data_IF_967306904257
#
_entry.id   IF_967306904257
#
_cell.length_a   1.000
_cell.length_b   1.000
_cell.length_c   1.000
_cell.angle_alpha   90.00
_cell.angle_beta   90.00
_cell.angle_gamma   90.00
#
_symmetry.space_group_name_H-M   'P 1'
#
loop_
_entity.id
_entity.type
_entity.pdbx_description
1 polymer ?
#
# COMPACT_ATOMS: atom_id res chain seq x y z
N UNK A 1 -18.39 -16.80 22.90
CA UNK A 1 -17.61 -16.00 22.13
C UNK A 1 -16.64 -16.31 22.21
N UNK A 2 -16.24 -16.10 20.98
CA UNK A 2 -14.32 -15.77 21.20
C UNK A 2 -13.46 -14.22 21.46
N UNK A 3 -12.31 -14.37 22.11
CA UNK A 3 -11.96 -13.50 22.78
C UNK A 3 -11.45 -12.22 21.74
N UNK A 4 -11.82 -12.35 20.48
CA UNK A 4 -11.97 -11.27 19.43
C UNK A 4 -13.20 -10.68 19.12
N UNK A 5 -14.21 -11.59 19.18
CA UNK A 5 -15.36 -10.73 19.40
C UNK A 5 -15.96 -10.17 20.49
N UNK A 6 -14.96 -10.45 21.72
CA UNK A 6 -15.99 -9.58 23.10
C UNK A 6 -14.28 -8.25 22.87
N UNK A 7 -13.31 -8.06 21.95
CA UNK A 7 -12.62 -7.01 22.12
C UNK A 7 -13.51 -5.83 20.90
N UNK A 8 -13.76 -6.60 20.12
CA UNK A 8 -14.78 -5.78 18.65
C UNK A 8 -15.45 -5.11 19.06
N UNK A 9 -16.60 -6.19 20.06
CA UNK A 9 -17.87 -5.15 20.19
C UNK A 9 -17.50 -4.32 21.35
N UNK A 10 -16.70 -4.64 22.59
CA UNK A 10 -16.10 -3.27 23.28
C UNK A 10 -15.36 -2.33 22.62
N UNK A 11 -14.79 -2.43 21.55
CA UNK A 11 -14.29 -1.41 20.84
C UNK A 11 -15.70 -0.37 20.51
N UNK A 12 -16.33 -1.34 19.90
CA UNK A 12 -17.42 -0.44 18.87
C UNK A 12 -18.16 0.37 19.95
N UNK A 13 -18.75 0.01 21.21
CA UNK A 13 -19.09 0.32 22.14
C UNK A 13 -18.84 1.70 22.89
N UNK A 14 -17.00 1.44 23.18
CA UNK A 14 -16.35 3.06 23.80
C UNK A 14 -16.30 4.11 22.85
N UNK A 15 -16.22 3.50 21.60
CA UNK A 15 -16.10 4.44 20.22
C UNK A 15 -17.53 5.07 19.62
N UNK A 16 -18.69 4.77 20.76
CA UNK A 16 -19.89 4.84 20.18
C UNK A 16 -20.08 4.84 18.44
N UNK A 17 -19.96 3.77 17.76
CA UNK A 17 -19.72 3.35 16.44
C UNK A 17 -20.82 3.07 16.37
N UNK A 18 -21.42 3.39 14.64
CA UNK A 18 -22.77 2.70 13.92
C UNK A 18 -22.11 1.49 13.07
N UNK A 19 -23.36 1.22 12.32
CA UNK A 19 -22.48 -0.02 11.47
C UNK A 19 -23.50 1.05 10.17
N UNK A 20 -22.46 0.77 8.86
CA UNK A 20 -22.34 1.34 7.74
C UNK A 20 -22.67 0.74 6.62
N UNK A 21 -23.82 -0.39 6.92
CA UNK A 21 -24.57 -1.30 6.15
C UNK A 21 -23.71 -2.29 5.73
N UNK A 22 -23.32 -2.55 5.98
CA UNK A 22 -21.81 -3.51 5.50
C UNK A 22 -22.14 -4.53 6.45
N UNK A 23 -21.98 -5.39 6.90
CA UNK A 23 -21.76 -6.51 7.79
C UNK A 23 -20.43 -6.46 8.64
N UNK A 24 -20.17 -6.28 9.60
CA UNK A 24 -19.26 -6.08 10.79
C UNK A 24 -18.63 -4.84 10.58
N UNK A 25 -19.21 -3.72 9.67
CA UNK A 25 -18.20 -2.52 9.34
C UNK A 25 -19.26 -1.28 9.97
N UNK A 26 -18.30 -0.68 11.07
CA UNK A 26 -18.76 0.18 11.91
C UNK A 26 -18.23 1.63 11.57
N UNK A 27 -18.44 2.98 12.02
CA UNK A 27 -17.79 4.28 11.90
C UNK A 27 -18.40 4.75 13.33
N UNK A 28 -17.00 4.62 14.08
CA UNK A 28 -17.42 5.99 15.11
C UNK A 28 -16.53 6.83 15.48
N UNK A 29 -16.14 7.70 16.79
CA UNK A 29 -15.24 8.29 16.81
C UNK A 29 -14.05 7.86 17.28
N UNK A 30 -12.86 8.77 17.55
CA UNK A 30 -11.72 8.32 17.89
C UNK A 30 -11.34 8.69 19.23
N UNK A 31 -11.02 7.93 19.79
CA UNK A 31 -10.59 8.19 20.94
C UNK A 31 -9.24 8.45 21.52
N UNK A 32 -8.39 8.43 20.06
CA UNK A 32 -7.37 9.56 20.35
C UNK A 32 -7.36 10.95 20.40
N UNK A 33 -8.11 11.66 19.84
CA UNK A 33 -8.51 13.25 19.32
C UNK A 33 -10.11 13.22 19.46
N UNK A 34 -9.62 14.52 20.07
CA UNK A 34 -11.73 15.22 20.18
C UNK A 34 -12.11 15.24 18.48
N UNK A 35 -13.00 14.58 18.44
CA UNK A 35 -13.95 14.69 16.82
C UNK A 35 -15.28 15.09 17.26
N UNK A 36 -16.11 15.78 16.48
CA UNK A 36 -17.13 16.07 16.55
C UNK A 36 -18.07 15.38 14.98
N UNK A 37 -17.03 14.83 14.35
CA UNK A 37 -17.64 13.50 13.64
C UNK A 37 -17.09 11.93 13.37
N UNK A 38 -17.48 11.17 13.05
CA UNK A 38 -16.59 10.02 12.92
C UNK A 38 -15.61 9.70 12.22
N UNK A 39 -14.52 9.36 12.96
CA UNK A 39 -13.39 9.61 12.04
C UNK A 39 -12.37 8.26 12.23
N UNK A 40 -12.74 7.45 13.05
CA UNK A 40 -12.49 6.15 13.36
C UNK A 40 -13.28 4.68 12.57
N UNK A 41 -12.91 3.92 11.43
CA UNK A 41 -13.56 3.07 11.06
C UNK A 41 -12.99 1.80 11.65
N UNK A 42 -14.05 1.00 11.87
CA UNK A 42 -13.99 -0.32 12.65
C UNK A 42 -14.40 -1.37 12.13
N UNK A 43 -13.50 -2.43 11.45
CA UNK A 43 -13.88 -3.54 10.83
C UNK A 43 -13.63 -4.48 11.42
N UNK A 44 -14.54 -5.72 11.24
CA UNK A 44 -14.17 -7.06 11.89
C UNK A 44 -14.27 -8.11 11.04
N UNK A 45 -12.82 -8.62 10.57
CA UNK A 45 -12.35 -9.49 9.12
C UNK A 45 -11.64 -10.40 9.69
N UNK A 46 -12.40 -11.76 9.57
CA UNK A 46 -12.44 -13.17 9.73
C UNK A 46 -11.42 -13.20 11.06
N UNK A 47 -10.32 -13.40 11.16
CA UNK A 47 -9.28 -13.68 12.35
C UNK A 47 -8.84 -12.26 12.98
N UNK A 48 -9.24 -10.89 12.40
CA UNK A 48 -8.81 -9.65 13.22
C UNK A 48 -9.61 -8.39 12.84
N UNK A 49 -9.42 -7.88 13.87
CA UNK A 49 -9.89 -6.22 13.60
C UNK A 49 -9.34 -5.16 12.95
N UNK A 50 -10.00 -4.44 12.03
CA UNK A 50 -9.12 -3.34 11.66
C UNK A 50 -9.33 -2.37 11.80
N UNK A 51 -8.68 -1.32 12.52
CA UNK A 51 -8.73 0.03 12.83
C UNK A 51 -8.15 1.15 11.78
N UNK A 52 -9.09 2.21 11.44
CA UNK A 52 -8.33 3.39 10.90
C UNK A 52 -8.66 4.84 11.14
N UNK A 53 -8.24 5.51 11.55
CA UNK A 53 -8.62 6.79 11.65
C UNK A 53 -7.83 7.25 10.67
N UNK A 54 -8.87 8.64 10.22
CA UNK A 54 -9.06 9.48 8.66
C UNK A 54 -8.26 10.44 9.06
N UNK A 55 -8.06 10.95 10.34
CA UNK A 55 -7.29 12.23 10.72
C UNK A 55 -5.96 12.16 11.04
N UNK A 56 -5.70 10.82 10.97
CA UNK A 56 -4.62 10.46 10.80
C UNK A 56 -4.00 9.79 12.21
N UNK A 57 -4.30 9.67 13.27
CA UNK A 57 -4.35 9.09 14.07
C UNK A 57 -3.05 7.83 14.15
N UNK A 58 -1.80 7.28 15.08
CA UNK A 58 -1.23 6.33 14.93
C UNK A 58 -2.11 5.48 15.64
N UNK A 59 -1.64 3.92 15.01
CA UNK A 59 -2.86 3.19 15.96
C UNK A 59 -2.49 2.50 17.21
N UNK A 60 -1.04 2.80 17.57
CA UNK A 60 -0.96 2.75 19.02
C UNK A 60 -1.64 4.14 19.83
N UNK A 61 -1.77 5.10 19.38
CA UNK A 61 -2.33 5.78 20.27
C UNK A 61 -4.14 5.38 20.44
N UNK A 62 -4.87 5.15 19.34
CA UNK A 62 -5.38 4.56 18.97
C UNK A 62 -5.91 3.22 20.62
N UNK A 63 -5.03 2.53 20.33
CA UNK A 63 -4.79 1.23 21.30
C UNK A 63 -4.64 1.77 22.58
N UNK A 64 -4.32 2.75 22.75
CA UNK A 64 -3.79 3.22 24.22
C UNK A 64 -5.07 3.90 24.94
N UNK A 65 -5.72 4.68 23.82
CA UNK A 65 -7.01 5.17 24.82
C UNK A 65 -8.19 4.18 24.91
N UNK A 66 -8.04 2.86 23.58
CA UNK A 66 -8.75 2.49 24.37
C UNK A 66 -8.53 1.14 25.22
N UNK A 67 -6.84 1.23 25.77
CA UNK A 67 -6.77 0.52 26.72
C UNK A 67 -6.98 -0.91 26.66
N UNK A 68 -6.27 -1.17 25.01
CA UNK A 68 -6.33 -2.30 24.42
C UNK A 68 -5.09 -2.68 23.98
N UNK A 69 -4.34 -4.10 23.89
CA UNK A 69 -3.22 -4.05 23.12
C UNK A 69 -3.00 -4.35 22.03
N UNK A 70 -2.68 -4.38 21.06
CA UNK A 70 -2.32 -4.16 19.61
C UNK A 70 -2.75 -6.16 19.41
N UNK A 71 -2.38 -7.18 20.48
CA UNK A 71 -2.60 -8.51 19.93
C UNK A 71 -3.51 -8.56 20.21
N UNK A 72 -4.50 -8.14 21.24
CA UNK A 72 -5.87 -8.32 20.75
C UNK A 72 -7.10 -8.23 19.64
N UNK A 73 -6.42 -7.28 18.57
CA UNK A 73 -6.55 -7.17 17.35
C UNK A 73 -6.75 -8.27 16.69
N UNK A 74 -6.47 -9.48 16.76
CA UNK A 74 -5.90 -10.39 15.88
C UNK A 74 -6.40 -11.90 17.25
N UNK A 75 -6.90 -12.42 16.41
CA UNK A 75 -7.13 -14.09 16.66
C UNK A 75 -6.06 -14.73 17.12
N UNK A 76 -5.77 -15.66 18.17
CA UNK A 76 -4.77 -16.49 19.06
C UNK A 76 -4.55 -16.84 17.57
N UNK A 77 -2.96 -17.01 17.27
CA UNK A 77 -2.20 -17.48 16.09
C UNK A 77 -2.65 -18.65 15.62
N UNK A 78 -3.14 -19.11 14.24
CA UNK A 78 -3.71 -20.31 13.90
C UNK A 78 -2.14 -21.23 13.55
N UNK A 79 -2.18 -22.48 13.40
CA UNK A 79 -0.69 -22.66 13.27
C UNK A 79 0.61 -22.26 11.87
N UNK A 80 -0.76 -21.72 11.06
CA UNK A 80 -0.38 -21.27 9.76
C UNK A 80 0.77 -19.91 10.05
N UNK A 81 0.47 -19.48 11.15
CA UNK A 81 1.11 -17.89 11.69
C UNK A 81 1.80 -18.38 12.72
N UNK A 82 2.27 -19.33 13.57
CA UNK A 82 3.54 -19.69 14.04
C UNK A 82 4.65 -20.54 13.45
N UNK A 83 4.23 -21.02 12.32
CA UNK A 83 5.60 -21.21 11.10
C UNK A 83 6.05 -20.51 10.60
N UNK A 84 5.26 -19.30 10.52
CA UNK A 84 6.08 -17.83 9.82
C UNK A 84 7.42 -17.54 10.47
N UNK A 85 8.42 -18.35 10.24
CA UNK A 85 9.88 -17.72 10.31
C UNK A 85 9.61 -16.23 10.41
N UNK A 86 10.56 -15.56 11.62
CA UNK A 86 9.84 -14.35 11.63
C UNK A 86 11.00 -14.00 10.65
N UNK A 87 10.57 -13.37 9.51
CA UNK A 87 11.09 -12.52 8.66
C UNK A 87 12.33 -11.43 9.38
N UNK A 88 13.55 -12.15 9.07
CA UNK A 88 14.47 -11.78 9.56
C UNK A 88 14.69 -10.38 9.18
N UNK A 89 14.60 -9.28 9.83
CA UNK A 89 14.72 -7.53 9.55
C UNK A 89 15.63 -7.92 8.20
N UNK A 90 15.00 -7.64 6.81
CA UNK A 90 15.93 -8.00 6.02
C UNK A 90 16.78 -7.03 5.85
N UNK A 91 17.98 -7.28 5.97
CA UNK A 91 19.21 -6.91 5.77
C UNK A 91 18.78 -5.72 4.58
N UNK A 92 19.25 -4.78 4.21
CA UNK A 92 18.86 -3.51 3.46
C UNK A 92 19.00 -4.71 2.08
N UNK A 93 17.91 -5.67 1.61
CA UNK A 93 18.06 -5.99 0.46
C UNK A 93 18.16 -5.12 -0.85
N UNK A 94 19.54 -4.53 -1.50
CA UNK A 94 19.42 -3.95 -2.90
C UNK A 94 18.81 -4.39 -3.21
N UNK A 95 17.65 -3.98 -3.51
CA UNK A 95 17.16 -3.88 -4.38
C UNK A 95 17.85 -4.48 -5.92
N UNK A 96 17.48 -5.46 -6.47
CA UNK A 96 18.11 -5.22 -7.92
C UNK A 96 17.10 -5.32 -8.80
N UNK A 97 17.65 -4.00 -9.39
CA UNK A 97 17.48 -3.06 -10.43
C UNK A 97 17.03 -3.74 -11.78
N UNK A 98 16.06 -3.97 -12.68
CA UNK A 98 15.80 -4.49 -13.52
C UNK A 98 15.87 -3.75 -14.83
N UNK A 99 16.59 -4.22 -15.44
CA UNK A 99 17.16 -3.17 -16.74
C UNK A 99 16.38 -3.49 -17.79
N UNK A 100 15.84 -2.59 -18.31
CA UNK A 100 14.88 -2.46 -20.07
C UNK A 100 15.29 -3.69 -20.80
N UNK A 101 14.90 -4.82 -21.79
CA UNK A 101 15.24 -5.43 -22.70
C UNK A 101 14.67 -4.82 -23.90
N UNK A 102 15.89 -4.22 -24.86
CA UNK A 102 15.22 -4.00 -26.36
C UNK A 102 15.15 -4.89 -27.17
N UNK A 103 13.81 -4.97 -27.64
CA UNK A 103 13.90 -6.17 -29.17
C UNK A 103 14.70 -5.71 -29.90
N UNK A 104 14.90 -6.59 -31.58
CA UNK A 104 15.01 -5.64 -32.45
C UNK A 104 14.61 -4.85 -33.36
N UNK A 105 13.10 -4.71 -32.91
CA UNK A 105 12.56 -3.50 -33.27
C UNK A 105 13.04 -1.68 -32.51
N UNK A 106 13.97 -1.94 -31.91
CA UNK A 106 14.30 -0.98 -30.91
C UNK A 106 13.19 -0.92 -29.39
N UNK A 107 12.05 -1.48 -29.65
CA UNK A 107 11.22 -1.61 -28.81
C UNK A 107 11.15 -2.17 -27.47
N UNK A 108 11.03 -1.43 -26.28
CA UNK A 108 10.89 -2.00 -24.66
C UNK A 108 10.29 -3.21 -24.70
N UNK A 109 10.71 -3.82 -23.55
CA UNK A 109 10.32 -5.56 -23.57
C UNK A 109 10.27 -5.22 -22.19
N UNK A 110 9.15 -5.83 -21.41
CA UNK A 110 8.57 -6.27 -19.89
C UNK A 110 7.89 -6.96 -19.29
N UNK A 111 8.25 -7.24 -18.50
CA UNK A 111 7.40 -8.44 -17.74
C UNK A 111 6.57 -7.21 -16.91
N UNK A 112 5.17 -7.37 -17.34
CA UNK A 112 4.07 -6.82 -16.92
C UNK A 112 3.24 -7.76 -15.47
N UNK A 113 3.13 -7.74 -14.34
CA UNK A 113 2.69 -8.31 -13.49
C UNK A 113 1.05 -8.24 -13.24
N UNK A 114 0.70 -7.07 -13.82
CA UNK A 114 -0.81 -6.62 -14.07
C UNK A 114 -1.49 -7.66 -15.29
N UNK A 115 -0.59 -8.08 -16.09
CA UNK A 115 -1.09 -9.19 -17.57
C UNK A 115 -0.12 -10.34 -17.26
N UNK A 116 0.38 -10.56 -16.27
CA UNK A 116 1.03 -11.89 -16.06
C UNK A 116 1.78 -12.07 -16.73
N UNK A 117 2.70 -11.40 -18.38
CA UNK A 117 3.41 -11.65 -19.47
C UNK A 117 4.05 -10.72 -19.68
N UNK A 118 5.14 -11.47 -20.53
CA UNK A 118 5.83 -10.04 -21.18
C UNK A 118 4.91 -8.98 -21.95
N UNK A 119 5.09 -8.13 -22.00
CA UNK A 119 4.48 -6.84 -22.46
C UNK A 119 5.89 -6.26 -23.67
N UNK A 120 4.86 -5.41 -24.90
CA UNK A 120 6.27 -5.03 -25.51
C UNK A 120 5.42 -3.24 -25.70
N UNK A 121 6.68 -2.35 -25.63
CA UNK A 121 6.45 -1.02 -25.77
C UNK A 121 5.26 -0.45 -27.28
N UNK A 122 4.20 0.29 -26.83
CA UNK A 122 3.26 1.00 -27.53
C UNK A 122 3.95 2.39 -28.17
N UNK A 123 4.13 2.91 -27.00
CA UNK A 123 4.87 4.73 -26.35
C UNK A 123 5.38 4.71 -25.61
N UNK A 124 6.17 5.65 -26.07
CA UNK A 124 7.06 6.82 -24.98
C UNK A 124 7.04 8.06 -24.58
N UNK A 125 6.99 7.89 -23.71
CA UNK A 125 6.48 9.53 -23.32
C UNK A 125 8.27 10.21 -22.49
N UNK A 126 8.83 11.08 -23.34
CA UNK A 126 10.24 11.64 -23.05
C UNK A 126 9.90 12.71 -21.66
N UNK A 127 10.40 12.57 -20.90
CA UNK A 127 10.46 14.01 -19.32
C UNK A 127 11.20 14.42 -19.46
N UNK A 128 11.41 15.91 -19.89
CA UNK A 128 12.51 16.84 -19.94
C UNK A 128 12.93 17.59 -18.55
N UNK A 129 13.90 17.93 -17.90
CA UNK A 129 14.17 19.07 -17.22
C UNK A 129 13.96 20.14 -17.71
N UNK A 130 13.88 21.51 -17.09
CA UNK A 130 14.08 22.95 -17.17
C UNK A 130 15.44 23.11 -17.97
N UNK A 131 15.76 22.59 -17.97
CA UNK A 131 17.14 22.77 -19.29
C UNK A 131 17.10 21.65 -20.74
N UNK A 132 16.08 21.25 -20.74
CA UNK A 132 15.56 20.26 -21.51
C UNK A 132 16.47 18.93 -22.41
N UNK A 133 17.11 18.95 -20.77
CA UNK A 133 18.21 17.46 -20.99
C UNK A 133 16.77 16.01 -20.59
N UNK A 134 16.80 14.95 -21.34
CA UNK A 134 16.03 14.11 -20.70
C UNK A 134 16.09 13.46 -19.44
N UNK A 135 15.34 13.67 -18.30
CA UNK A 135 15.55 12.83 -16.92
C UNK A 135 15.32 11.38 -16.56
N UNK A 136 14.15 11.14 -17.97
CA UNK A 136 13.55 9.86 -18.01
C UNK A 136 12.54 9.46 -18.95
N UNK A 137 12.11 8.21 -18.99
CA UNK A 137 11.09 7.85 -20.14
C UNK A 137 10.20 7.04 -19.35
N UNK A 138 8.50 7.68 -19.22
CA UNK A 138 7.38 6.54 -19.39
C UNK A 138 6.93 5.76 -20.55
N UNK A 139 7.51 4.01 -20.30
CA UNK A 139 6.56 3.59 -21.39
C UNK A 139 5.82 2.99 -21.17
N UNK A 140 4.70 3.26 -22.34
CA UNK A 140 3.22 2.05 -22.33
C UNK A 140 3.80 1.42 -23.05
N UNK A 141 3.23 0.31 -22.35
CA UNK A 141 2.98 -0.82 -23.50
C UNK A 141 1.38 -1.70 -23.66
N UNK A 142 1.24 -2.50 -24.88
CA UNK A 142 0.28 -3.39 -25.29
C UNK A 142 0.46 -4.74 -24.33
N UNK A 143 -0.41 -5.73 -23.90
CA UNK A 143 -1.72 -4.69 -23.31
C UNK A 143 -1.58 -3.35 -22.12
N UNK A 144 -2.07 -2.67 -21.97
CA UNK A 144 -2.53 -1.54 -21.40
C UNK A 144 -1.24 -1.85 -20.19
N UNK A 145 0.01 -0.81 -19.76
CA UNK A 145 0.69 -0.91 -18.47
C UNK A 145 1.79 0.30 -18.88
N UNK A 146 2.12 0.99 -17.57
CA UNK A 146 2.98 1.41 -17.65
C UNK A 146 4.12 1.22 -16.75
N UNK A 147 5.25 1.74 -17.23
CA UNK A 147 6.76 1.33 -16.96
C UNK A 147 7.73 2.78 -16.82
N UNK A 148 8.08 3.17 -15.61
CA UNK A 148 8.86 4.21 -15.57
C UNK A 148 10.37 3.53 -15.96
N UNK A 149 11.14 4.52 -17.42
CA UNK A 149 12.69 4.22 -17.69
C UNK A 149 13.54 5.42 -17.25
N UNK A 150 14.66 4.90 -16.36
CA UNK A 150 15.44 6.03 -16.52
C UNK A 150 16.83 5.62 -17.96
N UNK A 151 17.34 6.99 -17.94
CA UNK A 151 18.50 6.95 -19.26
C UNK A 151 19.04 5.93 -19.52
N UNK A 152 19.93 5.54 -18.39
CA UNK A 152 20.36 4.15 -18.34
C UNK A 152 19.69 2.91 -18.83
N UNK A 153 18.67 3.09 -18.90
CA UNK A 153 17.29 1.85 -18.93
C UNK A 153 17.28 0.85 -18.13
N UNK A 154 17.30 1.36 -16.65
CA UNK A 154 16.72 0.65 -15.23
C UNK A 154 15.31 0.91 -15.13
N UNK A 155 14.27 -0.10 -15.65
CA UNK A 155 12.27 0.13 -15.12
C UNK A 155 12.10 0.89 -13.85
N UNK A 156 12.72 1.88 -13.29
CA UNK A 156 12.29 2.25 -12.32
C UNK A 156 12.78 3.97 -12.35
N UNK A 157 12.68 4.72 -11.08
CA UNK A 157 12.62 5.85 -11.26
C UNK A 157 13.80 6.46 -9.90
N UNK A 158 14.66 5.57 -9.95
CA UNK A 158 15.38 5.21 -8.51
C UNK A 158 17.24 6.26 -9.40
N UNK A 159 17.47 7.24 -8.83
CA UNK A 159 18.72 8.10 -9.31
C UNK A 159 18.12 9.20 -10.10
N UNK A 160 16.95 8.81 -10.38
CA UNK A 160 16.10 10.36 -10.97
C UNK A 160 15.49 11.07 -10.58
N UNK A 161 15.31 12.56 -11.32
CA UNK A 161 14.16 13.32 -10.55
C UNK A 161 12.84 13.15 -11.17
N UNK A 162 11.82 13.10 -10.37
CA UNK A 162 10.47 12.96 -10.82
C UNK A 162 9.96 14.37 -11.41
N UNK A 163 9.60 14.40 -12.79
CA UNK A 163 9.12 15.89 -13.58
C UNK A 163 7.82 16.10 -13.66
N UNK A 164 7.02 16.73 -13.76
CA UNK A 164 5.64 17.24 -14.00
C UNK A 164 5.99 16.75 -15.58
N UNK A 165 4.80 16.22 -16.10
CA UNK A 165 4.51 15.62 -17.91
C UNK A 165 4.45 17.28 -18.44
N UNK A 166 5.61 17.25 -19.37
CA UNK A 166 5.83 18.93 -20.66
C UNK A 166 5.74 19.77 -19.23
N UNK A 167 6.92 19.84 -18.56
CA UNK A 167 7.46 20.70 -17.95
C UNK A 167 7.77 21.85 -18.76
N UNK A 168 7.76 23.18 -18.70
CA UNK A 168 7.68 24.52 -20.00
C UNK A 168 9.16 24.86 -19.80
#
# INVERSE_FOLDING_TARGET
MNKLQKTFNNIVERTRAKSIGTADSFSGLCPSHDDSTPSLSITLVDDKILLKCHTNCALDAICNALNIKSTELFSRRTEKQMNRVPVAQKAESEHKRKKARINPKGLVVFFSSKHNKKVTESVRYSYSDGDGKTAYHVIRSDPKDFRPMTPDGFLDHEGVERLPYRLP
#
